data_IF_475097700762
#
_entry.id   IF_475097700762
#
_cell.length_a   1.000
_cell.length_b   1.000
_cell.length_c   1.000
_cell.angle_alpha   90.00
_cell.angle_beta   90.00
_cell.angle_gamma   90.00
#
_symmetry.space_group_name_H-M   'P 1'
#
loop_
_entity.id
_entity.type
_entity.pdbx_description
1 polymer ?
#
# COMPACT_ATOMS: atom_id res chain seq x y z
N UNK A 1 -34.73 18.87 -33.96
CA UNK A 1 -34.42 19.34 -33.10
C UNK A 1 -32.73 18.54 -32.86
N UNK A 2 -31.57 19.20 -33.53
CA UNK A 2 -29.98 18.42 -33.87
C UNK A 2 -29.45 19.39 -32.54
N UNK A 3 -29.33 18.95 -31.11
CA UNK A 3 -28.31 19.47 -30.55
C UNK A 3 -27.00 19.14 -31.04
N UNK A 4 -26.06 19.77 -31.39
CA UNK A 4 -24.51 19.80 -32.25
C UNK A 4 -23.90 20.23 -30.86
N UNK A 5 -23.25 19.51 -29.90
CA UNK A 5 -22.11 19.80 -28.78
C UNK A 5 -20.82 19.46 -29.55
N UNK A 6 -20.35 21.04 -30.20
CA UNK A 6 -19.03 21.67 -30.23
C UNK A 6 -17.88 21.20 -29.83
N UNK A 7 -17.05 19.95 -29.96
CA UNK A 7 -15.95 19.68 -29.52
C UNK A 7 -15.37 20.95 -30.28
N UNK A 8 -14.27 21.36 -29.51
CA UNK A 8 -13.37 22.44 -30.73
C UNK A 8 -12.07 21.72 -30.97
N UNK A 9 -11.74 20.14 -31.34
CA UNK A 9 -10.45 19.21 -31.74
C UNK A 9 -11.54 18.07 -32.67
N UNK A 10 -11.94 18.33 -33.47
CA UNK A 10 -12.88 17.43 -34.18
C UNK A 10 -12.50 16.62 -34.94
N UNK A 11 -11.28 16.53 -35.97
CA UNK A 11 -9.87 15.68 -36.14
C UNK A 11 -9.44 14.39 -35.27
N UNK A 12 -9.62 14.92 -34.30
CA UNK A 12 -8.24 13.57 -32.89
C UNK A 12 -9.45 12.58 -32.61
N UNK A 13 -10.50 13.35 -32.09
CA UNK A 13 -11.43 12.25 -31.95
C UNK A 13 -12.37 11.91 -32.52
N UNK A 14 -12.90 12.19 -33.77
CA UNK A 14 -12.96 11.27 -34.98
C UNK A 14 -12.29 10.10 -34.95
N UNK A 15 -11.09 9.69 -35.02
CA UNK A 15 -10.07 8.88 -35.56
C UNK A 15 -10.09 7.96 -34.14
N UNK A 16 -10.15 8.04 -32.82
CA UNK A 16 -10.10 7.35 -31.67
C UNK A 16 -10.96 6.32 -31.99
N UNK A 17 -12.33 7.35 -32.10
CA UNK A 17 -13.89 6.56 -32.26
C UNK A 17 -13.83 5.29 -33.54
N UNK A 18 -13.42 5.85 -34.25
CA UNK A 18 -13.45 4.87 -35.17
C UNK A 18 -12.61 3.70 -35.48
N UNK A 19 -11.23 4.16 -34.38
CA UNK A 19 -10.35 2.65 -34.23
C UNK A 19 -10.94 1.97 -33.65
N UNK A 20 -11.69 2.20 -32.61
CA UNK A 20 -12.12 1.69 -31.31
C UNK A 20 -13.40 0.95 -32.58
N UNK A 21 -13.89 1.52 -33.19
CA UNK A 21 -15.30 0.52 -34.03
C UNK A 21 -14.69 -0.18 -35.12
N UNK A 22 -13.37 -0.61 -35.35
CA UNK A 22 -12.72 -1.34 -36.17
C UNK A 22 -12.35 -2.62 -35.56
N UNK A 23 -12.06 -2.38 -34.09
CA UNK A 23 -11.37 -3.65 -33.71
C UNK A 23 -12.67 -4.38 -33.21
N UNK A 24 -13.47 -3.70 -33.26
CA UNK A 24 -14.62 -4.52 -32.65
C UNK A 24 -15.64 -5.34 -34.30
N UNK A 25 -15.20 -4.94 -35.41
CA UNK A 25 -15.63 -5.52 -36.57
C UNK A 25 -15.34 -6.57 -36.67
N UNK A 26 -13.65 -6.26 -36.19
CA UNK A 26 -12.53 -7.95 -37.26
C UNK A 26 -12.71 -8.69 -35.68
N UNK A 27 -13.13 -8.86 -34.72
CA UNK A 27 -13.34 -9.95 -34.11
C UNK A 27 -14.35 -10.92 -34.19
N UNK A 28 -15.07 -11.24 -35.33
CA UNK A 28 -16.07 -11.87 -35.96
C UNK A 28 -15.67 -12.92 -36.99
N UNK A 29 -14.50 -13.21 -37.17
CA UNK A 29 -14.24 -14.35 -38.01
C UNK A 29 -13.10 -15.57 -37.90
N UNK A 30 -13.47 -16.51 -37.20
CA UNK A 30 -12.84 -17.63 -36.82
C UNK A 30 -13.44 -18.41 -35.80
N UNK A 31 -13.49 -19.90 -36.14
CA UNK A 31 -14.27 -20.41 -34.70
C UNK A 31 -14.20 -19.97 -33.22
N UNK A 32 -14.77 -19.35 -32.72
CA UNK A 32 -15.06 -19.00 -31.73
C UNK A 32 -14.43 -20.33 -30.59
N UNK A 33 -13.08 -20.21 -30.41
CA UNK A 33 -12.20 -20.96 -28.85
C UNK A 33 -13.62 -20.09 -27.71
N UNK A 34 -13.82 -21.10 -26.91
CA UNK A 34 -14.12 -20.23 -25.55
C UNK A 34 -13.01 -19.40 -24.85
N UNK A 35 -13.07 -17.79 -24.43
CA UNK A 35 -12.29 -17.52 -23.64
C UNK A 35 -11.24 -18.33 -23.23
N UNK A 36 -10.09 -17.83 -22.85
CA UNK A 36 -8.97 -18.66 -21.89
C UNK A 36 -9.73 -18.26 -20.64
N UNK A 37 -9.80 -19.00 -19.38
CA UNK A 37 -10.27 -18.85 -18.75
C UNK A 37 -9.07 -18.08 -17.98
N UNK A 38 -9.72 -16.88 -17.08
CA UNK A 38 -8.35 -15.85 -16.65
C UNK A 38 -8.68 -15.93 -15.12
N UNK A 39 -7.47 -15.42 -14.23
CA UNK A 39 -7.60 -15.12 -13.16
C UNK A 39 -8.10 -13.71 -12.55
N UNK A 40 -8.89 -13.84 -11.98
CA UNK A 40 -9.92 -12.93 -11.40
C UNK A 40 -8.78 -11.98 -10.19
N UNK A 41 -8.56 -10.86 -10.29
CA UNK A 41 -8.05 -9.90 -9.61
C UNK A 41 -9.28 -9.04 -8.62
N UNK A 42 -9.31 -8.97 -7.37
CA UNK A 42 -10.41 -8.29 -6.95
C UNK A 42 -9.98 -6.99 -5.87
N UNK A 43 -10.18 -5.75 -6.25
CA UNK A 43 -9.33 -4.84 -5.37
C UNK A 43 -10.24 -3.47 -5.62
N UNK A 44 -10.42 -2.77 -4.85
CA UNK A 44 -11.13 -1.28 -4.52
C UNK A 44 -10.10 -0.35 -5.59
N UNK A 45 -9.15 -0.37 -5.45
CA UNK A 45 -8.08 0.58 -5.80
C UNK A 45 -7.31 -0.22 -6.87
N UNK A 46 -6.38 1.10 -7.80
CA UNK A 46 -5.47 0.50 -8.59
C UNK A 46 -4.42 1.60 -8.60
N UNK A 47 -4.72 2.83 -8.10
CA UNK A 47 -3.66 4.00 -8.16
C UNK A 47 -2.91 3.97 -7.37
N UNK A 48 -3.06 3.38 -5.87
CA UNK A 48 -1.98 3.08 -5.18
C UNK A 48 -0.90 2.48 -5.60
N UNK A 49 0.51 3.34 -5.37
CA UNK A 49 1.80 2.27 -5.62
C UNK A 49 1.68 0.90 -5.60
N UNK A 50 1.28 0.76 -4.12
CA UNK A 50 1.25 -0.90 -3.53
C UNK A 50 0.56 -1.70 -4.65
N UNK A 51 -0.85 -1.35 -5.12
CA UNK A 51 -1.79 -2.09 -5.34
C UNK A 51 -1.05 -2.17 -7.04
N UNK A 52 -0.60 -1.52 -7.31
CA UNK A 52 0.15 -1.18 -8.83
C UNK A 52 1.43 -2.05 -8.92
N UNK A 53 1.57 -2.65 -7.81
CA UNK A 53 3.00 -3.05 -7.92
C UNK A 53 2.81 -4.41 -7.48
N UNK A 54 2.25 -4.87 -7.14
CA UNK A 54 1.44 -5.88 -6.75
C UNK A 54 0.26 -6.83 -8.16
N UNK A 55 -0.54 -5.56 -8.73
CA UNK A 55 -0.69 -6.03 -9.80
C UNK A 55 -0.12 -6.25 -11.02
N UNK A 56 1.35 -5.39 -11.40
CA UNK A 56 2.21 -5.65 -11.93
C UNK A 56 3.08 -6.91 -11.76
N UNK A 57 3.34 -7.63 -10.40
CA UNK A 57 4.06 -8.83 -10.31
C UNK A 57 2.87 -9.74 -10.59
N UNK A 58 1.66 -10.05 -10.33
CA UNK A 58 0.66 -10.91 -10.92
C UNK A 58 0.99 -10.94 -11.92
N UNK A 59 0.93 -10.25 -12.83
CA UNK A 59 0.70 -9.73 -14.49
C UNK A 59 1.83 -10.55 -14.99
N UNK A 60 2.95 -10.50 -14.62
CA UNK A 60 4.46 -10.88 -14.73
C UNK A 60 4.17 -12.22 -15.14
N UNK A 61 3.98 -12.96 -13.78
CA UNK A 61 3.47 -14.67 -13.58
C UNK A 61 2.67 -14.78 -14.46
N UNK A 62 1.62 -14.57 -14.85
CA UNK A 62 0.57 -15.18 -15.51
C UNK A 62 1.08 -14.92 -16.85
N UNK A 63 1.47 -13.93 -17.40
CA UNK A 63 2.13 -13.87 -18.68
C UNK A 63 3.50 -14.68 -19.08
N UNK A 64 4.05 -15.17 -17.92
CA UNK A 64 4.78 -16.31 -18.55
C UNK A 64 4.28 -17.26 -18.62
N UNK A 65 3.13 -17.85 -18.44
CA UNK A 65 2.29 -18.78 -17.49
C UNK A 65 0.94 -18.83 -19.00
N UNK A 66 1.02 -17.68 -19.94
CA UNK A 66 -0.37 -17.99 -20.77
C UNK A 66 -1.27 -17.52 -20.24
N UNK A 67 -1.27 -17.13 -18.80
CA UNK A 67 -2.48 -17.30 -18.19
C UNK A 67 -3.05 -15.72 -18.55
N UNK A 68 -4.41 -15.49 -18.98
CA UNK A 68 -5.21 -14.11 -18.39
C UNK A 68 -5.43 -13.74 -18.03
N UNK A 69 -4.90 -12.32 -17.27
CA UNK A 69 -5.99 -11.80 -16.09
C UNK A 69 -6.90 -10.68 -15.78
N UNK A 70 -7.80 -10.80 -15.03
CA UNK A 70 -8.85 -10.27 -15.43
C UNK A 70 -9.25 -9.27 -14.14
N UNK A 71 -9.06 -8.14 -13.81
CA UNK A 71 -8.90 -7.13 -12.93
C UNK A 71 -10.19 -6.16 -12.47
N UNK A 72 -11.05 -6.57 -11.36
CA UNK A 72 -12.33 -6.22 -10.95
C UNK A 72 -11.82 -4.95 -9.90
N UNK A 73 -12.14 -3.51 -10.30
CA UNK A 73 -11.84 -2.79 -9.36
C UNK A 73 -13.29 -1.96 -9.10
N UNK A 74 -13.50 -2.14 -8.06
CA UNK A 74 -15.47 -1.84 -7.28
C UNK A 74 -14.99 -1.10 -6.28
N UNK A 75 -15.25 -1.25 -5.07
CA UNK A 75 -14.91 -0.51 -3.74
C UNK A 75 -14.97 -1.01 -2.67
N UNK A 76 -15.05 -0.85 -0.94
CA UNK A 76 -14.89 -1.59 -0.20
C UNK A 76 -15.99 -2.04 0.32
N UNK A 77 -16.24 -3.52 0.76
CA UNK A 77 -17.40 -4.36 1.20
C UNK A 77 -18.42 -4.05 2.26
N UNK A 78 -17.54 -2.98 3.07
CA UNK A 78 -18.27 -2.08 3.68
C UNK A 78 -18.79 -0.70 3.60
N UNK A 79 -19.76 0.08 3.94
CA UNK A 79 -20.00 1.21 3.44
C UNK A 79 -20.37 1.72 4.53
N UNK A 80 -19.63 2.48 5.28
CA UNK A 80 -19.85 4.06 6.32
C UNK A 80 -21.06 4.84 5.38
N UNK A 81 -21.89 5.41 6.61
CA UNK A 81 -22.49 6.34 6.37
C UNK A 81 -22.87 7.43 4.93
N UNK A 82 -21.39 7.44 4.54
CA UNK A 82 -21.28 8.48 2.90
C UNK A 82 -21.79 7.82 1.73
N UNK A 83 -22.48 6.10 1.51
CA UNK A 83 -22.71 5.49 0.28
C UNK A 83 -22.14 5.37 -0.96
N UNK A 84 -21.42 4.40 -0.53
CA UNK A 84 -20.84 3.73 -2.05
C UNK A 84 -20.95 2.17 -2.00
N UNK A 85 -22.53 1.40 -2.07
CA UNK A 85 -22.76 0.19 -2.02
C UNK A 85 -22.65 -0.20 -3.57
N UNK A 86 -22.81 0.98 -4.33
CA UNK A 86 -22.78 0.45 -5.78
C UNK A 86 -21.01 0.37 -6.35
N UNK A 87 -20.24 0.43 -5.23
CA UNK A 87 -18.97 0.50 -6.17
C UNK A 87 -18.39 -1.19 -6.12
N UNK A 88 -18.92 -1.73 -4.77
CA UNK A 88 -18.62 -3.29 -4.54
C UNK A 88 -19.57 -3.83 -5.49
N UNK A 89 -20.79 -4.03 -6.09
CA UNK A 89 -21.57 -4.49 -7.19
C UNK A 89 -20.47 -5.21 -8.30
N UNK A 90 -19.70 -4.44 -8.74
CA UNK A 90 -18.99 -5.31 -10.13
C UNK A 90 -17.97 -6.57 -9.56
N UNK A 91 -18.19 -6.89 -8.32
CA UNK A 91 -18.00 -7.75 -7.84
C UNK A 91 -18.82 -9.00 -8.07
N UNK A 92 -20.12 -9.06 -7.92
CA UNK A 92 -21.38 -9.53 -8.40
C UNK A 92 -21.26 -10.62 -9.90
N UNK A 93 -20.52 -9.30 -10.57
CA UNK A 93 -20.12 -10.08 -12.00
C UNK A 93 -19.12 -11.06 -12.47
N UNK A 94 -18.38 -11.11 -11.70
CA UNK A 94 -17.48 -12.48 -10.99
C UNK A 94 -18.25 -13.64 -11.62
N UNK A 95 -17.95 -14.37 -12.83
CA UNK A 95 -18.15 -15.76 -13.32
C UNK A 95 -17.52 -16.83 -12.68
N UNK A 96 -17.68 -17.62 -11.52
CA UNK A 96 -16.61 -18.86 -11.61
C UNK A 96 -16.29 -19.64 -12.68
N UNK A 97 -16.88 -19.97 -13.92
CA UNK A 97 -16.53 -20.66 -15.07
C UNK A 97 -15.96 -19.90 -15.69
N UNK A 98 -15.58 -18.50 -15.87
CA UNK A 98 -14.81 -17.83 -16.39
C UNK A 98 -13.60 -17.46 -15.81
N UNK A 99 -12.91 -18.27 -14.76
CA UNK A 99 -11.95 -17.69 -14.38
C UNK A 99 -11.33 -19.81 -13.40
N UNK A 100 -10.04 -19.11 -13.32
CA UNK A 100 -9.22 -20.69 -12.90
C UNK A 100 -9.16 -20.16 -11.38
N UNK A 101 -9.28 -19.17 -11.22
CA UNK A 101 -8.53 -18.62 -9.52
C UNK A 101 -8.79 -17.37 -9.35
N UNK A 102 -9.07 -16.91 -7.94
CA UNK A 102 -9.00 -15.04 -7.54
C UNK A 102 -8.00 -15.13 -6.58
N UNK A 103 -7.51 -14.02 -6.70
CA UNK A 103 -6.49 -13.30 -6.25
C UNK A 103 -7.61 -11.83 -5.69
N UNK A 104 -7.68 -12.15 -3.73
CA UNK A 104 -8.21 -11.24 -3.02
C UNK A 104 -7.38 -10.27 -2.63
N UNK A 105 -7.06 -9.15 -3.33
CA UNK A 105 -6.48 -8.04 -2.40
C UNK A 105 -7.19 -7.78 -1.16
N UNK A 106 -7.20 -7.81 0.04
CA UNK A 106 -8.10 -8.08 1.32
C UNK A 106 -7.97 -6.93 2.19
N UNK A 107 -6.80 -6.30 1.89
CA UNK A 107 -6.58 -4.96 2.78
C UNK A 107 -7.56 -3.94 2.58
N UNK A 108 -7.26 -3.14 1.07
CA UNK A 108 -8.14 -2.20 0.63
C UNK A 108 -9.78 -2.42 0.55
N UNK A 109 -10.29 -3.65 0.35
CA UNK A 109 -11.37 -4.07 0.57
C UNK A 109 -12.19 -4.04 1.61
N UNK A 110 -11.79 -4.10 3.05
CA UNK A 110 -11.88 -3.91 3.99
C UNK A 110 -11.17 -3.19 4.86
N UNK A 111 -11.58 -2.05 5.26
CA UNK A 111 -10.76 -1.65 6.52
C UNK A 111 -11.50 -1.85 7.91
N UNK A 112 -11.99 -2.26 8.13
CA UNK A 112 -12.74 -3.93 9.46
C UNK A 112 -11.81 -4.25 9.79
N UNK A 113 -11.39 -4.58 11.09
CA UNK A 113 -10.99 -5.67 11.68
C UNK A 113 -11.81 -7.18 11.68
N UNK A 114 -13.06 -7.41 11.31
CA UNK A 114 -13.67 -8.44 11.52
C UNK A 114 -13.99 -8.79 9.88
N UNK A 115 -13.41 -10.13 9.33
CA UNK A 115 -12.84 -10.78 8.15
C UNK A 115 -14.53 -10.88 7.66
N UNK A 116 -16.03 -10.70 7.92
CA UNK A 116 -17.05 -11.58 7.52
C UNK A 116 -17.29 -11.73 6.06
N UNK A 117 -17.26 -10.25 5.73
CA UNK A 117 -17.79 -9.57 4.52
C UNK A 117 -16.82 -10.15 3.27
N UNK A 118 -15.44 -10.23 3.62
CA UNK A 118 -14.21 -10.45 3.10
C UNK A 118 -14.81 -12.46 2.79
N UNK A 119 -15.44 -12.79 3.70
CA UNK A 119 -15.52 -14.64 3.62
C UNK A 119 -16.33 -14.59 3.24
N UNK A 120 -17.64 -13.87 3.11
CA UNK A 120 -18.78 -14.03 2.71
C UNK A 120 -18.49 -13.31 0.89
N UNK A 121 -17.77 -12.64 0.38
CA UNK A 121 -17.63 -12.88 -0.84
C UNK A 121 -16.54 -13.90 -1.04
N UNK A 122 -15.88 -14.37 -0.80
CA UNK A 122 -15.06 -15.23 -0.78
C UNK A 122 -16.23 -16.72 -0.82
N UNK A 123 -17.09 -16.79 -0.16
CA UNK A 123 -18.28 -18.06 -0.22
C UNK A 123 -18.69 -18.10 -1.66
N UNK A 124 -19.00 -16.02 -2.29
CA UNK A 124 -20.02 -16.34 -3.36
C UNK A 124 -19.20 -16.92 -4.43
N UNK A 125 -17.42 -16.78 -4.73
CA UNK A 125 -16.81 -16.95 -5.66
C UNK A 125 -16.47 -18.46 -5.65
N UNK A 126 -16.93 -19.32 -4.62
CA UNK A 126 -17.16 -21.24 -4.91
C UNK A 126 -17.65 -21.56 -5.95
N UNK A 127 -16.95 -22.41 -6.81
CA UNK A 127 -16.21 -23.11 -6.23
C UNK A 127 -14.47 -22.70 -6.49
N UNK A 128 -14.38 -21.61 -6.82
CA UNK A 128 -12.89 -20.80 -7.63
C UNK A 128 -12.20 -20.98 -6.27
N UNK A 129 -11.06 -21.08 -6.07
CA UNK A 129 -10.19 -21.32 -5.52
C UNK A 129 -9.53 -19.64 -5.06
N UNK A 130 -9.69 -18.97 -4.16
CA UNK A 130 -9.39 -17.86 -4.19
C UNK A 130 -8.34 -17.79 -2.84
N UNK A 131 -7.20 -16.68 -3.39
CA UNK A 131 -5.98 -16.53 -2.01
C UNK A 131 -6.21 -14.90 -2.16
N UNK A 132 -6.33 -14.83 -0.64
CA UNK A 132 -6.05 -13.51 0.29
C UNK A 132 -4.92 -13.14 0.06
N UNK A 133 -4.68 -11.67 -0.17
CA UNK A 133 -3.26 -11.04 -0.35
C UNK A 133 -3.54 -9.28 0.78
N UNK A 134 -3.11 -9.93 1.72
CA UNK A 134 -2.79 -8.78 2.75
C UNK A 134 -3.13 -8.87 3.95
N UNK A 135 -4.43 -10.35 4.17
CA UNK A 135 -4.78 -10.73 5.18
C UNK A 135 -4.82 -11.92 5.46
N UNK A 136 -4.93 -12.32 6.25
CA UNK A 136 -5.23 -13.69 6.88
C UNK A 136 -6.55 -14.01 6.80
N UNK A 137 -7.06 -15.30 6.55
CA UNK A 137 -8.50 -15.20 6.28
C UNK A 137 -8.81 -16.56 6.74
N UNK A 138 -9.72 -17.21 7.54
CA UNK A 138 -9.96 -18.31 8.00
C UNK A 138 -10.10 -19.03 7.02
N UNK A 139 -9.74 -20.17 6.64
CA UNK A 139 -10.03 -21.33 5.48
C UNK A 139 -9.25 -21.22 4.64
N UNK A 140 -9.04 -19.79 4.35
CA UNK A 140 -8.22 -19.17 2.53
C UNK A 140 -6.54 -19.53 2.93
N UNK A 141 -6.40 -19.23 1.38
CA UNK A 141 -4.55 -19.74 1.40
C UNK A 141 -4.52 -17.95 1.49
N UNK A 142 -3.76 -17.15 2.50
CA UNK A 142 -3.18 -15.92 2.56
C UNK A 142 -1.96 -15.87 2.18
N UNK A 143 -1.85 -14.96 1.94
CA UNK A 143 0.22 -14.05 1.82
C UNK A 143 -0.01 -12.47 2.49
N UNK A 144 1.33 -12.97 3.72
CA UNK A 144 0.85 -11.89 4.47
C UNK A 144 2.05 -10.69 4.22
N UNK A 145 2.31 -9.49 4.95
CA UNK A 145 3.55 -8.87 4.80
C UNK A 145 3.69 -9.70 6.07
N UNK A 146 5.37 -10.09 5.94
CA UNK A 146 6.02 -10.02 7.67
C UNK A 146 6.70 -8.82 7.63
N UNK A 147 5.82 -8.02 9.03
CA UNK A 147 5.77 -7.09 9.39
C UNK A 147 6.89 -6.94 10.44
N UNK A 148 6.79 -8.13 11.97
CA UNK A 148 7.69 -8.57 12.46
C UNK A 148 9.25 -8.68 11.94
N UNK A 149 9.36 -9.14 11.32
CA UNK A 149 10.90 -9.28 11.24
C UNK A 149 11.42 -8.21 10.65
N UNK A 150 10.39 -7.08 9.62
CA UNK A 150 11.24 -6.13 9.03
C UNK A 150 11.12 -5.31 9.79
N UNK A 151 9.96 -4.47 10.45
CA UNK A 151 10.16 -3.96 11.69
C UNK A 151 10.66 -3.82 12.66
N UNK A 152 11.06 -5.92 13.43
CA UNK A 152 12.12 -5.53 14.16
C UNK A 152 13.52 -5.44 13.85
N UNK A 153 13.94 -5.84 13.01
CA UNK A 153 15.38 -5.38 11.71
C UNK A 153 15.50 -3.56 12.12
N UNK A 154 14.41 -2.97 11.37
CA UNK A 154 14.57 -1.74 11.64
C UNK A 154 14.52 -1.12 12.74
N UNK A 155 14.02 -1.58 13.95
CA UNK A 155 13.99 -0.89 15.10
C UNK A 155 15.10 -1.14 16.06
N UNK A 156 15.61 -2.15 15.64
CA UNK A 156 17.04 -3.01 16.62
C UNK A 156 18.22 -2.32 15.80
N UNK A 157 18.10 -1.75 14.33
CA UNK A 157 18.72 -0.92 13.73
C UNK A 157 19.14 0.46 14.42
N UNK A 158 17.72 1.03 14.64
CA UNK A 158 17.50 2.60 15.29
C UNK A 158 18.24 2.90 16.62
N UNK A 159 17.54 1.52 17.23
CA UNK A 159 17.80 1.83 18.90
C UNK A 159 18.99 1.40 19.20
N UNK A 160 19.27 -0.21 18.44
CA UNK A 160 20.39 -1.03 19.12
C UNK A 160 21.72 -0.78 18.33
N UNK A 161 21.37 -0.12 16.96
CA UNK A 161 22.68 0.24 16.69
C UNK A 161 23.19 1.78 15.92
N UNK A 162 22.18 2.34 15.86
CA UNK A 162 22.27 4.13 15.82
C UNK A 162 22.40 4.80 16.80
N UNK A 163 21.42 4.13 18.40
CA UNK A 163 21.52 4.80 19.24
C UNK A 163 20.64 5.75 19.86
N UNK A 164 19.80 5.92 18.25
CA UNK A 164 18.61 6.40 18.89
C UNK A 164 17.60 6.39 20.37
N UNK A 165 17.12 7.50 20.98
CA UNK A 165 16.63 7.48 22.09
C UNK A 165 15.14 8.00 22.90
N UNK A 166 14.85 8.88 21.40
CA UNK A 166 13.69 9.77 21.26
C UNK A 166 12.83 9.60 20.09
N UNK A 167 12.26 8.70 19.78
CA UNK A 167 11.84 8.30 18.35
C UNK A 167 10.01 8.46 18.58
N UNK A 168 9.10 8.96 17.57
CA UNK A 168 7.76 8.69 17.48
C UNK A 168 7.44 8.06 16.43
N UNK A 169 6.46 7.29 16.41
CA UNK A 169 5.80 5.99 15.16
C UNK A 169 4.56 6.78 14.85
N UNK A 170 4.34 6.88 13.53
CA UNK A 170 3.32 7.56 12.68
C UNK A 170 2.58 6.72 11.99
N UNK A 171 1.33 6.45 12.69
CA UNK A 171 0.41 5.28 13.03
C UNK A 171 -0.03 5.46 11.48
N UNK A 172 -0.85 4.36 10.74
CA UNK A 172 -1.63 4.16 10.03
C UNK A 172 -2.94 4.52 10.25
N UNK A 173 -3.69 3.78 9.59
CA UNK A 173 -5.61 3.80 9.74
C UNK A 173 -5.51 3.26 11.15
N UNK A 174 -6.58 3.70 12.01
CA UNK A 174 -7.06 3.21 13.26
C UNK A 174 -7.53 1.29 12.56
N UNK A 175 -7.44 0.62 13.10
CA UNK A 175 -8.01 -0.99 13.22
C UNK A 175 -6.99 -1.46 12.12
N UNK A 176 -6.02 -1.11 11.47
CA UNK A 176 -5.91 -1.65 10.17
C UNK A 176 -4.41 -2.40 10.98
N UNK A 177 -4.50 -4.15 10.63
CA UNK A 177 -3.76 -5.19 11.11
C UNK A 177 -2.27 -4.69 11.00
N UNK A 178 -1.59 -3.91 10.16
CA UNK A 178 -0.23 -4.06 9.77
C UNK A 178 0.48 -2.69 10.13
N UNK A 179 -0.66 -1.70 10.52
CA UNK A 179 -0.21 -0.64 11.18
C UNK A 179 0.00 -0.94 12.67
N UNK A 180 -0.99 -1.62 13.27
CA UNK A 180 -0.98 -2.23 14.36
C UNK A 180 0.31 -3.12 14.83
N UNK A 181 0.07 -4.01 14.38
CA UNK A 181 1.69 -5.07 14.68
C UNK A 181 3.19 -4.14 14.36
N UNK A 182 3.32 -3.43 13.20
CA UNK A 182 4.43 -2.14 13.43
C UNK A 182 4.50 -1.88 14.24
N UNK A 183 3.27 -0.79 14.89
CA UNK A 183 3.48 -0.19 16.36
C UNK A 183 3.72 -0.64 17.52
N UNK A 184 3.55 -1.92 17.91
CA UNK A 184 3.39 -2.85 18.82
C UNK A 184 4.75 -3.08 18.69
N UNK A 185 5.91 -3.20 18.24
CA UNK A 185 7.02 -3.85 17.52
C UNK A 185 7.82 -2.23 17.52
N UNK A 186 7.66 -1.21 17.53
CA UNK A 186 8.08 -0.01 17.83
C UNK A 186 8.06 0.15 19.46
N UNK A 187 6.71 -0.24 20.11
CA UNK A 187 7.08 0.28 21.09
C UNK A 187 7.18 -1.14 22.37
N UNK A 188 7.86 -2.21 21.69
CA UNK A 188 8.17 -3.59 22.27
C UNK A 188 9.48 -3.18 22.46
N UNK A 189 10.29 -2.87 21.35
CA UNK A 189 11.46 -2.23 20.95
C UNK A 189 11.96 -1.10 21.76
N UNK A 190 11.03 0.06 22.08
CA UNK A 190 11.89 1.21 22.88
C UNK A 190 11.48 0.53 24.82
N UNK A 191 10.87 -0.19 24.94
CA UNK A 191 10.35 -0.83 26.37
C UNK A 191 11.78 -1.74 26.09
N UNK A 192 11.81 -2.77 25.51
CA UNK A 192 13.01 -3.58 25.85
C UNK A 192 14.66 -3.02 25.85
N UNK A 193 14.55 -1.85 25.57
CA UNK A 193 15.93 -0.97 25.86
C UNK A 193 15.88 0.11 26.83
N UNK A 194 14.68 0.26 27.75
CA UNK A 194 14.27 0.49 29.13
C UNK A 194 13.85 2.49 28.53
N UNK A 195 13.67 2.30 26.84
CA UNK A 195 12.91 4.12 26.77
C UNK A 195 11.59 4.07 26.87
N UNK A 196 11.14 5.58 27.49
CA UNK A 196 9.79 6.08 27.47
C UNK A 196 8.60 6.05 26.72
N UNK A 197 7.79 5.39 26.55
CA UNK A 197 6.69 5.14 25.81
C UNK A 197 5.45 6.37 25.98
N UNK A 198 4.79 7.28 25.65
CA UNK A 198 3.99 7.67 26.23
C UNK A 198 2.82 8.41 24.78
N UNK A 199 2.06 9.06 24.96
CA UNK A 199 1.09 9.17 23.87
C UNK A 199 1.56 9.84 22.85
N UNK A 200 2.80 11.41 23.00
CA UNK A 200 3.68 11.96 22.24
C UNK A 200 4.47 11.00 21.39
N UNK A 201 4.60 9.56 21.63
CA UNK A 201 5.87 8.72 21.02
C UNK A 201 4.61 8.14 19.56
N UNK A 202 3.53 8.92 19.61
CA UNK A 202 2.83 8.67 18.43
C UNK A 202 2.36 9.63 17.60
N UNK A 203 1.60 9.82 16.42
CA UNK A 203 0.78 10.57 15.44
C UNK A 203 0.05 9.46 15.04
N UNK A 204 -1.04 10.19 14.35
CA UNK A 204 -2.07 9.42 13.52
C UNK A 204 -2.06 10.19 11.89
N UNK A 205 -1.56 9.61 10.99
CA UNK A 205 -1.70 9.60 10.11
C UNK A 205 -2.21 9.29 8.82
N UNK A 206 -2.53 8.11 9.18
CA UNK A 206 -3.93 7.53 8.68
C UNK A 206 -3.35 6.61 7.22
N UNK A 207 -2.36 6.38 6.70
CA UNK A 207 -1.90 5.57 5.31
C UNK A 207 -2.00 7.43 4.96
N UNK A 208 -2.24 7.81 5.05
CA UNK A 208 -2.49 9.13 3.91
C UNK A 208 -1.16 9.73 4.14
N UNK A 209 -0.48 10.36 2.73
CA UNK A 209 0.88 11.43 2.91
C UNK A 209 -0.07 12.56 3.44
N UNK A 210 -0.87 13.16 2.59
CA UNK A 210 -1.46 14.04 3.09
C UNK A 210 -1.91 14.64 4.85
N UNK A 211 -2.19 13.74 4.96
CA UNK A 211 -2.93 13.48 6.56
C UNK A 211 -1.19 13.69 7.61
N UNK A 212 -0.56 12.38 7.22
CA UNK A 212 0.94 12.63 7.77
C UNK A 212 1.73 13.49 7.43
N UNK A 213 1.41 14.85 6.89
CA UNK A 213 2.25 16.05 6.70
C UNK A 213 1.26 17.09 7.62
N UNK A 214 0.27 16.88 7.39
CA UNK A 214 -0.71 18.08 8.52
C UNK A 214 -0.44 17.51 9.82
N UNK A 215 -0.24 16.24 10.07
CA UNK A 215 -0.06 15.87 11.69
C UNK A 215 0.83 15.98 11.90
N UNK A 216 2.20 16.13 11.58
CA UNK A 216 3.68 15.69 11.63
C UNK A 216 4.01 17.46 11.61
N UNK A 217 3.51 18.29 10.57
CA UNK A 217 3.53 19.92 11.16
C UNK A 217 3.18 20.24 12.64
N UNK A 218 1.61 20.19 12.90
CA UNK A 218 1.21 20.57 14.22
C UNK A 218 1.88 19.66 14.81
N UNK A 219 2.33 18.34 15.25
CA UNK A 219 3.16 17.76 16.24
C UNK A 219 4.39 18.30 16.65
N UNK A 220 5.45 18.97 15.37
CA UNK A 220 6.21 19.55 15.79
C UNK A 220 6.01 21.14 16.03
N UNK A 221 5.41 21.48 15.74
CA UNK A 221 4.84 23.26 16.32
C UNK A 221 3.89 23.23 17.43
N UNK A 222 3.43 22.03 18.35
CA UNK A 222 3.21 21.84 19.13
C UNK A 222 4.03 22.08 20.52
N UNK A 223 5.68 21.44 20.08
CA UNK A 223 6.74 21.48 20.73
C UNK A 223 6.94 20.52 22.37
N UNK A 224 5.44 19.64 21.78
CA UNK A 224 5.89 18.28 22.69
C UNK A 224 6.42 17.34 23.34
N UNK A 225 7.53 17.36 21.89
CA UNK A 225 8.54 16.24 22.14
C UNK A 225 10.16 17.31 21.29
N UNK A 226 10.36 18.35 21.78
CA UNK A 226 11.38 19.13 21.83
C UNK A 226 13.15 18.32 21.35
N UNK A 227 13.05 16.82 21.85
CA UNK A 227 14.17 16.29 22.09
C UNK A 227 13.86 14.87 20.91
N UNK A 228 12.76 15.48 19.81
CA UNK A 228 12.81 14.41 18.81
C UNK A 228 14.00 13.96 17.77
N UNK A 229 14.25 12.52 18.16
CA UNK A 229 15.14 12.76 16.67
C UNK A 229 14.76 11.98 15.64
N UNK A 230 14.09 11.15 15.84
CA UNK A 230 13.46 10.00 14.64
C UNK A 230 11.89 9.83 14.44
N UNK A 231 11.08 9.63 13.50
CA UNK A 231 9.89 9.76 12.94
C UNK A 231 9.58 8.54 12.42
N UNK A 232 9.25 7.37 13.02
CA UNK A 232 9.11 6.03 12.29
C UNK A 232 8.04 5.90 11.65
N UNK A 233 7.53 5.90 10.46
CA UNK A 233 6.26 6.10 9.31
C UNK A 233 5.91 4.41 9.52
N UNK A 234 4.23 4.29 9.67
CA UNK A 234 4.29 2.69 9.54
C UNK A 234 4.01 2.19 7.92
N UNK A 235 4.38 3.52 6.43
CA UNK A 235 4.52 2.80 5.58
C UNK A 235 5.41 3.95 5.24
N UNK A 236 6.20 3.99 3.56
CA UNK A 236 7.07 4.89 2.91
C UNK A 236 5.64 6.16 2.31
N UNK A 237 4.75 6.37 1.82
CA UNK A 237 3.62 6.84 1.80
C UNK A 237 3.72 8.10 2.30
N UNK A 238 3.21 7.58 3.67
CA UNK A 238 3.10 8.43 4.98
C UNK A 238 4.52 9.33 5.22
N UNK A 239 5.90 8.23 4.92
CA UNK A 239 6.99 9.02 5.02
C UNK A 239 7.36 10.14 4.45
N UNK A 240 6.89 10.07 2.93
CA UNK A 240 6.83 11.26 2.00
C UNK A 240 6.15 12.38 2.60
N UNK A 241 5.41 12.41 3.16
CA UNK A 241 4.25 13.12 4.40
C UNK A 241 5.09 14.09 5.32
N UNK A 242 5.13 13.18 5.95
CA UNK A 242 6.32 13.62 6.85
C UNK A 242 7.33 14.28 6.56
N UNK A 243 8.50 13.55 5.33
CA UNK A 243 9.33 14.68 4.65
C UNK A 243 8.61 15.81 5.01
N UNK A 244 7.37 16.43 3.95
CA UNK A 244 7.00 17.32 4.19
C UNK A 244 7.16 18.49 5.61
N UNK A 245 6.13 17.69 6.03
CA UNK A 245 5.88 18.50 7.43
C UNK A 245 6.68 18.58 8.08
N UNK A 246 8.61 17.98 8.47
CA UNK A 246 9.21 18.71 9.38
C UNK A 246 9.90 19.27 8.74
N UNK A 247 10.16 19.15 6.71
CA UNK A 247 10.50 20.37 6.02
C UNK A 247 9.83 21.91 6.36
N UNK A 248 8.70 22.15 6.56
CA UNK A 248 7.53 23.24 6.77
C UNK A 248 8.12 23.40 8.03
N UNK A 249 7.83 23.40 9.09
CA UNK A 249 8.46 23.29 10.44
C UNK A 249 9.80 23.34 10.41
N UNK A 250 10.57 24.01 9.45
CA UNK A 250 11.90 24.52 9.07
C UNK A 250 12.92 23.33 9.41
N UNK A 251 12.64 22.30 10.19
CA UNK A 251 13.38 21.27 10.51
C UNK A 251 14.16 20.67 9.14
N UNK A 252 15.76 19.86 9.25
CA UNK A 252 16.46 19.09 8.38
C UNK A 252 16.03 17.81 8.42
N UNK A 253 16.48 17.25 7.19
CA UNK A 253 16.29 15.81 7.31
C UNK A 253 17.68 15.55 6.94
N UNK A 254 18.30 14.86 7.51
CA UNK A 254 18.41 13.63 8.78
C UNK A 254 19.08 14.48 9.75
N UNK A 255 19.65 15.57 9.31
CA UNK A 255 20.58 16.42 10.36
C UNK A 255 19.70 16.83 11.92
N UNK A 256 18.40 17.36 11.18
CA UNK A 256 17.45 17.54 12.88
C UNK A 256 16.57 16.61 13.38
N UNK A 257 16.02 15.94 12.35
CA UNK A 257 14.91 14.67 11.98
C UNK A 257 15.25 13.66 11.06
N UNK A 258 15.35 12.61 11.52
CA UNK A 258 15.40 11.68 10.52
C UNK A 258 13.98 11.06 10.45
N UNK A 259 13.82 10.47 9.49
CA UNK A 259 12.95 9.85 8.44
C UNK A 259 12.86 8.51 7.94
N UNK A 260 12.19 7.52 8.77
CA UNK A 260 11.82 6.33 8.29
C UNK A 260 10.50 5.87 7.98
N UNK A 261 10.51 5.33 6.72
CA UNK A 261 9.14 4.24 6.08
C UNK A 261 8.87 3.01 6.20
N UNK A 262 8.66 2.39 5.82
CA UNK A 262 8.29 1.22 5.43
C UNK A 262 7.59 0.52 3.65
N UNK A 263 8.08 -0.43 3.39
CA UNK A 263 7.10 -1.04 2.17
C UNK A 263 8.71 -0.90 1.05
N UNK A 264 9.74 -0.21 0.80
CA UNK A 264 10.38 0.05 0.12
C UNK A 264 10.32 0.52 -1.31
N UNK A 265 9.69 1.36 -1.09
CA UNK A 265 8.98 1.98 -2.46
C UNK A 265 9.76 3.05 -3.07
N UNK A 266 10.07 2.94 -4.58
CA UNK A 266 11.00 3.75 -5.21
C UNK A 266 11.14 4.87 -5.54
N UNK A 267 10.31 6.36 -4.85
CA UNK A 267 9.80 7.03 -4.83
C UNK A 267 10.61 7.46 -3.63
N UNK A 268 10.79 6.30 -2.42
CA UNK A 268 11.77 7.10 -1.04
C UNK A 268 13.18 6.50 -1.55
N UNK A 269 13.17 5.95 -3.01
CA UNK A 269 14.83 5.67 -3.38
C UNK A 269 15.29 7.49 -4.02
N UNK A 270 14.46 7.94 -4.70
CA UNK A 270 14.80 9.41 -5.35
C UNK A 270 15.09 10.72 -4.45
N UNK A 271 14.20 10.14 -3.31
CA UNK A 271 14.09 11.91 -2.61
C UNK A 271 15.15 12.07 -1.65
N UNK A 272 16.36 11.00 -1.55
CA UNK A 272 17.00 11.17 -0.60
C UNK A 272 18.70 11.23 -1.23
N UNK A 273 19.50 12.10 -0.98
CA UNK A 273 21.30 12.25 -1.88
C UNK A 273 21.41 11.04 -1.57
N UNK A 274 22.44 10.62 -2.86
CA UNK A 274 22.92 9.57 -2.61
C UNK A 274 23.98 8.39 -1.63
N UNK A 275 24.56 10.03 -0.89
CA UNK A 275 25.36 9.71 -0.01
C UNK A 275 24.88 9.25 1.33
N UNK A 276 23.15 8.88 1.81
CA UNK A 276 22.68 8.69 3.23
C UNK A 276 22.49 6.82 2.60
N UNK A 277 22.75 6.29 1.06
CA UNK A 277 22.55 4.96 1.26
C UNK A 277 22.79 4.22 2.11
N UNK A 278 22.49 4.03 3.44
CA UNK A 278 22.66 3.13 3.99
C UNK A 278 21.85 1.51 3.73
N UNK A 279 22.63 1.24 2.67
CA UNK A 279 22.09 -0.52 2.67
C UNK A 279 22.89 -1.35 3.60
N UNK A 280 22.09 -1.56 4.45
CA UNK A 280 22.72 -2.54 5.07
C UNK A 280 22.36 -3.61 4.81
N UNK A 281 23.35 -4.06 4.01
CA UNK A 281 23.96 -5.34 2.99
C UNK A 281 23.75 -6.52 4.03
N UNK A 282 22.55 -7.54 4.33
CA UNK A 282 22.47 -8.67 5.19
C UNK A 282 22.95 -9.38 3.87
N UNK A 283 24.54 -10.36 3.84
CA UNK A 283 24.62 -11.10 3.29
C UNK A 283 23.89 -12.48 3.00
N UNK A 284 23.11 -12.49 2.21
CA UNK A 284 22.24 -13.96 2.00
C UNK A 284 21.13 -13.75 2.40
N UNK A 285 20.25 -13.49 1.90
CA UNK A 285 18.95 -14.20 1.30
C UNK A 285 18.29 -13.78 -0.35
N UNK A 286 18.41 -14.10 -1.01
CA UNK A 286 17.04 -14.02 -2.44
C UNK A 286 15.78 -14.22 -2.09
N UNK A 287 15.20 -13.25 -2.29
CA UNK A 287 13.49 -13.25 -2.03
C UNK A 287 12.95 -12.34 -0.98
N UNK A 288 12.53 -10.67 -1.96
CA UNK A 288 11.60 -9.97 -2.06
C UNK A 288 11.16 -9.53 -0.39
N UNK A 289 12.03 -9.21 0.72
CA UNK A 289 11.39 -8.51 1.82
C UNK A 289 11.50 -6.87 1.64
N UNK A 290 10.46 -6.52 2.76
CA UNK A 290 10.82 -5.48 2.88
C UNK A 290 12.48 -4.19 3.19
N UNK A 291 12.94 -4.18 2.17
CA UNK A 291 14.13 -2.89 2.68
C UNK A 291 13.59 -1.24 3.56
N UNK A 292 13.87 -1.16 3.92
CA UNK A 292 13.53 -0.13 4.77
C UNK A 292 14.46 0.78 3.89
N UNK A 293 13.83 2.32 3.49
CA UNK A 293 14.80 3.05 3.50
C UNK A 293 15.01 4.20 4.23
N UNK A 294 16.56 4.42 4.91
CA UNK A 294 17.05 4.75 5.91
C UNK A 294 17.95 6.07 5.61
N UNK A 295 17.24 7.13 5.60
CA UNK A 295 17.92 8.09 5.68
C UNK A 295 18.72 8.15 7.33
N UNK A 296 19.80 7.53 7.33
CA UNK A 296 20.54 7.75 8.81
C UNK A 296 22.07 8.26 8.64
N UNK A 297 22.05 9.17 9.13
CA UNK A 297 23.90 9.43 8.57
C UNK A 297 24.30 8.42 10.12
N UNK A 298 25.82 8.29 9.67
CA UNK A 298 26.58 7.48 10.69
C UNK A 298 26.86 8.35 12.00
N UNK A 299 27.32 7.65 13.49
CA UNK A 299 26.91 7.85 14.09
C UNK A 299 27.80 9.61 14.62
N UNK A 300 26.74 10.40 15.16
CA UNK A 300 26.99 11.91 15.28
C UNK A 300 27.84 11.74 16.62
N UNK A 301 29.20 12.15 16.93
CA UNK A 301 30.20 12.28 17.88
C UNK A 301 29.55 13.51 18.57
#
# INVERSE_FOLDING_TARGET
MKDRVSCPDGEKCQGTVFRMQRLMSDSQTGPAHPPARSVAVITDFVFHYYAARLLAGVKSVLQDHGVPMTVYIGGPLVVGEQGYAQSSAIYSLIRPERHRGALLFSLPLSLRQEPDELLDLVARLAPLPVVSVGRSLPGVVSVEVDNRTGMQALMDHLVGTCGYTHLAFVRGQRGNNDSAERERIFTQTLRRHGLAVDERSFIDGEFSMLRAQEATLAYLESGVSPELQVLVCANDDMAEGVMRGVRAAGKRIPEDIAVVGFDDMELARTTLPPDHRASAGVPGRAAGGPEAAVAASGPLR
#
